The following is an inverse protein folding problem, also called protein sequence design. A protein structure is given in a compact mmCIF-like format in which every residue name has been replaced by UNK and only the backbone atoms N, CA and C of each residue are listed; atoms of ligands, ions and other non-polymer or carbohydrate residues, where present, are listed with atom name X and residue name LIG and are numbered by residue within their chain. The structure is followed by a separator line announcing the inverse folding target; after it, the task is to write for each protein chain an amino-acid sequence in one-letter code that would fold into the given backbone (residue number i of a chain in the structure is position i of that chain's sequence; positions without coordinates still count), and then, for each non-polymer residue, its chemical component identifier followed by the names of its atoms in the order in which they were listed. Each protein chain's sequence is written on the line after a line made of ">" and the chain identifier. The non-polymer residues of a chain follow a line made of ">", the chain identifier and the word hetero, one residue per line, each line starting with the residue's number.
data_IF_447107039373
#
_entry.id   IF_447107039373
#
_cell.length_a   1.000
_cell.length_b   1.000
_cell.length_c   1.000
_cell.angle_alpha   90.00
_cell.angle_beta   90.00
_cell.angle_gamma   90.00
#
_symmetry.space_group_name_H-M   'P 1'
#
loop_
_entity.id
_entity.type
_entity.pdbx_description
1 polymer ?
#
# COMPACT_ATOMS: atom_id res chain seq x y z
N UNK A 1 24.68 -12.53 -19.81
CA UNK A 1 23.50 -11.51 -19.75
C UNK A 1 23.08 -11.30 -18.24
N UNK A 2 22.66 -10.69 -17.79
CA UNK A 2 22.73 -9.90 -16.06
C UNK A 2 21.25 -10.50 -15.66
N UNK A 3 21.08 -11.70 -14.67
CA UNK A 3 19.93 -12.10 -14.09
C UNK A 3 18.72 -10.94 -14.40
N UNK A 4 19.19 -9.73 -13.64
CA UNK A 4 18.36 -8.49 -13.87
C UNK A 4 17.90 -8.20 -15.20
N UNK A 5 18.61 -8.49 -16.38
CA UNK A 5 17.76 -7.92 -17.26
C UNK A 5 16.97 -8.79 -18.25
N UNK A 6 17.03 -10.20 -17.99
CA UNK A 6 16.32 -10.93 -18.45
C UNK A 6 14.89 -11.24 -17.98
N UNK A 7 15.15 -10.85 -16.38
CA UNK A 7 13.68 -10.65 -15.42
C UNK A 7 12.82 -9.17 -15.71
N UNK A 8 13.10 -8.50 -15.93
CA UNK A 8 12.75 -7.39 -16.54
C UNK A 8 12.11 -7.35 -17.65
N UNK A 9 12.46 -7.50 -18.99
CA UNK A 9 12.11 -8.06 -19.91
C UNK A 9 11.07 -9.25 -19.87
N UNK A 10 10.86 -10.06 -19.36
CA UNK A 10 10.10 -10.60 -19.11
C UNK A 10 9.08 -9.90 -18.11
N UNK A 11 9.25 -9.26 -17.29
CA UNK A 11 8.12 -8.25 -16.87
C UNK A 11 7.33 -7.22 -17.48
N UNK A 12 8.27 -6.49 -18.46
CA UNK A 12 7.84 -5.59 -19.07
C UNK A 12 6.74 -6.40 -20.50
N UNK A 13 6.80 -7.70 -20.87
CA UNK A 13 6.02 -8.59 -21.62
C UNK A 13 4.56 -9.19 -20.76
N UNK A 14 4.71 -9.57 -19.85
CA UNK A 14 4.38 -10.62 -19.31
C UNK A 14 3.46 -9.82 -17.71
N UNK A 15 3.49 -8.38 -17.43
CA UNK A 15 2.70 -8.14 -15.89
C UNK A 15 1.10 -8.18 -16.22
N UNK A 16 0.72 -8.55 -15.31
CA UNK A 16 -0.71 -8.13 -15.04
C UNK A 16 -1.00 -6.70 -14.46
N UNK A 17 -2.27 -6.97 -15.43
CA UNK A 17 -2.79 -5.54 -15.61
C UNK A 17 -3.45 -4.92 -13.92
N UNK A 18 -2.90 -4.58 -13.10
CA UNK A 18 -3.63 -3.88 -11.66
C UNK A 18 -3.75 -2.71 -11.66
N UNK A 19 -4.38 -2.25 -10.89
CA UNK A 19 -4.88 -0.65 -11.02
C UNK A 19 -3.79 0.00 -10.05
N UNK A 20 -2.87 -0.61 -9.05
CA UNK A 20 -1.86 -0.18 -7.77
C UNK A 20 -0.67 -0.04 -8.65
N UNK A 21 -0.43 -0.93 -10.21
CA UNK A 21 0.86 -0.87 -10.75
C UNK A 21 0.73 0.28 -11.82
N UNK A 22 -0.07 0.98 -12.35
CA UNK A 22 -0.59 1.82 -13.06
C UNK A 22 -0.08 3.46 -12.26
N UNK A 23 0.05 3.25 -10.80
CA UNK A 23 0.50 4.47 -10.29
C UNK A 23 1.55 4.54 -9.38
N UNK A 24 2.04 5.77 -9.06
CA UNK A 24 3.35 5.62 -8.43
C UNK A 24 3.42 6.67 -6.89
N UNK A 25 1.26 6.95 -6.80
CA UNK A 25 0.63 7.56 -5.64
C UNK A 25 1.26 6.43 -4.34
N UNK A 26 2.01 6.67 -3.35
CA UNK A 26 2.41 6.06 -2.25
C UNK A 26 1.10 5.77 -1.50
N UNK A 27 -0.03 6.54 -1.73
CA UNK A 27 -1.45 6.35 -0.76
C UNK A 27 -1.78 4.55 -1.63
N UNK A 28 -1.80 4.87 -2.80
CA UNK A 28 -2.50 3.93 -3.46
C UNK A 28 -1.67 2.67 -3.60
N UNK A 29 -0.44 2.61 -3.51
CA UNK A 29 0.94 1.52 -3.36
C UNK A 29 0.89 0.90 -1.71
N UNK A 30 0.32 1.70 -0.90
CA UNK A 30 0.81 1.05 0.92
C UNK A 30 -0.59 0.41 0.96
N UNK A 31 -2.33 1.56 0.54
CA UNK A 31 -3.28 0.30 0.63
C UNK A 31 -3.45 -0.84 0.03
N UNK A 32 -2.91 -0.99 -1.51
CA UNK A 32 -2.65 -2.11 -1.97
C UNK A 32 -2.20 -3.52 -1.16
N UNK A 33 -0.24 -2.72 -0.65
CA UNK A 33 0.01 -3.89 0.08
C UNK A 33 -0.38 -4.59 1.40
N UNK A 34 -1.01 -3.10 2.50
CA UNK A 34 -1.71 -3.62 3.70
C UNK A 34 -2.93 -4.72 3.42
N UNK A 35 -3.80 -4.33 2.09
CA UNK A 35 -4.49 -5.19 1.55
C UNK A 35 -4.50 -6.63 1.23
N UNK A 36 -3.36 -6.44 0.55
CA UNK A 36 -2.67 -8.03 0.16
C UNK A 36 -1.99 -9.05 0.96
N UNK A 37 -1.78 -8.48 1.85
CA UNK A 37 -1.43 -9.33 2.97
C UNK A 37 -2.04 -10.26 3.69
N UNK A 38 -1.89 -11.35 3.43
CA UNK A 38 -2.69 -12.67 3.45
C UNK A 38 -3.70 -12.72 2.74
N UNK A 39 -4.06 -12.27 1.62
CA UNK A 39 -4.82 -11.93 0.68
C UNK A 39 -4.46 -12.26 -0.45
N UNK A 40 -5.62 -13.43 -0.85
CA UNK A 40 -5.19 -13.43 -2.38
C UNK A 40 -5.85 -12.01 -3.54
N UNK A 41 -5.00 -11.91 -4.29
CA UNK A 41 -5.37 -10.76 -5.29
C UNK A 41 -6.47 -10.61 -5.78
N UNK A 42 -7.51 -11.51 -6.04
CA UNK A 42 -8.73 -11.32 -6.87
C UNK A 42 -10.14 -10.39 -5.49
N UNK A 43 -9.37 -11.45 -4.00
CA UNK A 43 -10.08 -10.64 -3.45
C UNK A 43 -9.87 -9.16 -3.40
N UNK A 44 -8.93 -9.26 -2.72
CA UNK A 44 -8.14 -7.56 -2.87
C UNK A 44 -8.37 -6.64 -3.64
N UNK A 45 -8.66 -7.01 -5.11
CA UNK A 45 -8.65 -6.21 -6.25
C UNK A 45 -9.36 -5.46 -5.83
N UNK A 46 -11.22 -6.48 -5.37
CA UNK A 46 -12.29 -5.67 -5.09
C UNK A 46 -12.72 -4.79 -4.37
N UNK A 47 -11.79 -4.88 -2.94
CA UNK A 47 -11.78 -4.29 -1.72
C UNK A 47 -10.73 -3.02 -1.97
N UNK A 48 -9.86 -3.29 -2.75
CA UNK A 48 -8.86 -2.09 -3.07
C UNK A 48 -10.37 -0.79 -4.20
N UNK A 49 -10.88 -1.21 -5.00
CA UNK A 49 -11.60 -0.50 -5.64
C UNK A 49 -12.66 -0.10 -4.81
N UNK A 50 -12.93 -0.20 -3.84
CA UNK A 50 -14.25 -0.07 -3.71
C UNK A 50 -14.08 0.90 -2.68
N UNK A 51 -12.48 1.25 -1.60
CA UNK A 51 -11.46 1.68 -0.75
C UNK A 51 -11.21 2.90 -1.42
N UNK A 52 -10.41 2.77 -2.75
CA UNK A 52 -10.07 4.20 -3.33
C UNK A 52 -11.22 4.94 -3.92
N UNK A 53 -11.95 4.26 -4.24
CA UNK A 53 -13.44 4.76 -4.76
C UNK A 53 -14.32 5.93 -3.74
N UNK A 54 -14.14 4.95 -2.16
CA UNK A 54 -14.74 5.41 -1.07
C UNK A 54 -13.51 7.07 -0.37
N UNK A 55 -12.64 6.88 -0.54
CA UNK A 55 -11.75 7.31 0.11
C UNK A 55 -10.70 7.70 -0.89
N UNK A 56 -10.52 8.70 -1.63
CA UNK A 56 -9.76 8.37 -2.91
C UNK A 56 -8.70 9.30 -2.24
N UNK A 57 -7.98 9.81 -1.25
CA UNK A 57 -7.16 10.92 -0.59
C UNK A 57 -6.52 9.63 0.42
N UNK A 58 -5.45 10.10 1.20
CA UNK A 58 -5.24 10.15 2.92
C UNK A 58 -6.26 10.84 3.48
N UNK A 59 -6.49 12.14 2.97
CA UNK A 59 -7.10 13.02 3.68
C UNK A 59 -8.97 12.39 3.88
N UNK A 60 -9.64 11.90 3.21
CA UNK A 60 -10.35 11.30 3.29
C UNK A 60 -10.80 10.00 4.17
N UNK A 61 -9.74 9.12 4.27
CA UNK A 61 -9.33 8.25 4.59
C UNK A 61 -9.23 8.83 6.22
N UNK A 62 -8.32 9.35 6.26
CA UNK A 62 -8.15 10.34 8.01
C UNK A 62 -9.37 10.79 8.53
N UNK A 63 -10.16 11.22 7.86
CA UNK A 63 -11.51 11.82 8.30
C UNK A 63 -12.70 10.83 8.67
N UNK A 64 -12.62 9.44 7.82
CA UNK A 64 -13.58 8.72 8.34
C UNK A 64 -13.65 8.20 9.65
N UNK A 65 -14.85 7.86 10.56
CA UNK A 65 -15.11 7.05 11.29
C UNK A 65 -14.65 6.07 11.22
N UNK A 66 -13.85 5.14 12.14
CA UNK A 66 -13.37 4.13 12.48
C UNK A 66 -14.30 2.91 12.11
N UNK A 67 -15.41 3.31 12.63
CA UNK A 67 -16.45 2.29 12.35
C UNK A 67 -16.75 2.01 10.97
N UNK A 68 -16.80 3.06 9.96
CA UNK A 68 -17.27 3.08 8.22
C UNK A 68 -15.86 2.46 7.84
N UNK A 69 -14.19 2.58 8.33
CA UNK A 69 -12.94 1.94 7.84
C UNK A 69 -13.64 0.53 7.90
N UNK A 70 -14.05 -0.18 9.54
CA UNK A 70 -13.80 -1.28 9.72
C UNK A 70 -14.85 -2.03 8.90
N UNK A 71 -16.14 -1.39 8.48
CA UNK A 71 -17.33 -1.51 8.07
C UNK A 71 -16.70 -2.16 6.63
N UNK A 72 -16.18 -1.28 6.25
CA UNK A 72 -15.38 -1.39 4.32
C UNK A 72 -14.53 -2.97 4.23
N UNK A 73 -13.53 -2.69 5.10
CA UNK A 73 -12.56 -3.90 5.50
C UNK A 73 -13.32 -5.71 5.84
N UNK A 74 -14.66 -5.14 6.09
CA UNK A 74 -15.02 -6.54 6.05
C UNK A 74 -15.27 -7.51 5.39
N UNK A 75 -14.75 -8.74 5.68
CA UNK A 75 -14.62 -9.62 5.20
C UNK A 75 -12.93 -10.25 4.65
N UNK A 76 -12.01 -9.23 4.67
CA UNK A 76 -10.38 -9.33 4.49
C UNK A 76 -10.05 -10.19 5.78
N UNK A 77 -10.81 -10.08 6.50
CA UNK A 77 -9.62 -10.35 8.39
C UNK A 77 -8.52 -9.50 8.79
N UNK A 78 -8.01 -9.94 9.85
CA UNK A 78 -6.70 -9.29 10.47
C UNK A 78 -7.05 -7.85 10.44
N UNK A 79 -8.48 -7.72 11.30
CA UNK A 79 -8.63 -6.07 11.36
C UNK A 79 -7.80 -5.39 12.05
N UNK A 80 -6.46 -5.73 12.34
CA UNK A 80 -5.54 -5.07 13.41
C UNK A 80 -5.09 -3.84 12.11
N UNK A 81 -4.73 -4.53 10.94
CA UNK A 81 -4.25 -3.84 9.86
C UNK A 81 -5.38 -2.84 8.92
N UNK A 82 -6.73 -2.74 9.35
CA UNK A 82 -7.87 -1.57 8.96
C UNK A 82 -7.48 -0.31 10.07
N UNK A 83 -7.55 -1.08 11.25
CA UNK A 83 -7.22 0.12 12.18
C UNK A 83 -5.59 0.58 12.56
N UNK A 84 -4.56 -0.12 12.36
CA UNK A 84 -3.03 0.65 12.24
C UNK A 84 -3.04 1.21 10.50
N UNK A 85 -3.79 0.86 9.86
CA UNK A 85 -4.05 1.65 8.31
C UNK A 85 -4.71 2.90 8.75
N UNK A 86 -5.70 3.47 9.49
CA UNK A 86 -6.86 4.35 9.81
C UNK A 86 -5.59 5.26 10.18
N UNK A 87 -4.96 4.71 11.34
CA UNK A 87 -4.10 5.32 12.21
C UNK A 87 -3.00 6.51 11.46
N UNK A 88 -2.11 5.45 11.20
CA UNK A 88 -0.77 5.92 9.77
C UNK A 88 -1.92 7.20 9.21
N UNK A 89 -2.68 6.49 8.72
CA UNK A 89 -3.80 7.81 7.65
C UNK A 89 -3.66 9.14 8.43
N UNK A 90 -4.57 9.24 9.54
CA UNK A 90 -4.53 10.26 10.39
C UNK A 90 -3.40 11.17 10.98
N UNK A 91 -2.50 10.16 11.36
CA UNK A 91 -0.62 10.72 11.05
C UNK A 91 -0.48 11.30 10.05
N UNK A 92 -0.55 10.59 9.12
CA UNK A 92 0.11 11.18 7.58
C UNK A 92 -0.58 12.24 7.29
N UNK A 93 -2.11 12.62 7.46
CA UNK A 93 -3.07 13.90 7.09
C UNK A 93 -2.70 14.90 7.74
N UNK A 94 -2.25 14.90 9.25
CA UNK A 94 -2.20 15.89 10.19
C UNK A 94 -0.70 16.44 10.56
N UNK A 95 -0.12 15.42 10.26
CA UNK A 95 1.05 15.79 10.97
C UNK A 95 2.58 15.65 9.56
N UNK A 96 1.95 15.43 8.53
CA UNK A 96 2.77 15.23 7.09
C UNK A 96 2.03 15.92 6.06
N UNK A 97 0.91 16.55 6.43
CA UNK A 97 -0.04 17.41 5.47
C UNK A 97 -0.15 16.60 4.17
N UNK A 98 -0.56 15.35 4.20
CA UNK A 98 -0.84 14.17 3.57
C UNK A 98 0.24 13.45 2.50
N UNK A 99 1.45 13.91 2.92
CA UNK A 99 2.80 13.80 1.84
C UNK A 99 3.20 11.99 2.36
N UNK A 100 3.50 11.39 2.05
CA UNK A 100 4.34 10.04 3.16
C UNK A 100 5.56 10.38 2.80
N UNK A 101 6.17 9.66 3.96
CA UNK A 101 7.62 9.97 4.05
C UNK A 101 8.37 9.23 3.06
N UNK A 102 9.83 9.57 2.02
CA UNK A 102 10.25 9.06 0.86
C UNK A 102 11.41 8.22 1.21
N UNK A 103 11.43 7.58 2.59
CA UNK A 103 13.07 6.98 2.55
C UNK A 103 12.15 5.79 3.28
N UNK A 104 12.86 5.11 3.15
CA UNK A 104 12.42 3.56 4.42
C UNK A 104 12.52 3.91 5.65
N UNK A 105 13.42 4.23 5.81
CA UNK A 105 13.82 4.48 7.33
C UNK A 105 12.38 5.69 7.87
N UNK A 106 12.05 6.09 7.52
CA UNK A 106 11.00 6.87 7.60
C UNK A 106 9.56 5.98 7.36
N UNK A 107 9.69 5.16 6.27
CA UNK A 107 7.71 5.07 5.96
C UNK A 107 8.19 3.91 7.15
N UNK A 108 9.08 3.28 7.26
CA UNK A 108 8.72 1.73 8.20
C UNK A 108 8.47 2.55 9.52
N UNK A 109 8.43 3.75 10.42
CA UNK A 109 8.31 4.17 11.68
C UNK A 109 6.42 4.14 11.44
N UNK A 110 6.02 4.31 10.26
CA UNK A 110 4.36 4.30 10.28
C UNK A 110 3.83 2.81 10.65
N UNK A 111 2.56 3.25 11.92
CA UNK A 111 2.04 1.70 12.71
C UNK A 111 1.52 0.87 11.28
N UNK A 112 1.89 -0.74 11.66
CA UNK A 112 1.31 -1.73 10.53
C UNK A 112 1.80 -1.72 9.32
N UNK A 113 3.44 -0.98 9.43
CA UNK A 113 4.27 -1.09 8.73
C UNK A 113 5.67 -1.80 8.50
N UNK A 114 5.77 -2.95 8.21
CA UNK A 114 6.90 -4.17 8.52
C UNK A 114 8.14 -3.75 6.96
N UNK A 115 9.41 -4.11 7.34
CA UNK A 115 10.28 -4.57 6.49
C UNK A 115 9.93 -4.23 4.89
N UNK A 116 8.92 -5.61 4.74
CA UNK A 116 9.03 -5.78 3.77
C UNK A 116 7.34 -4.48 2.78
N UNK A 117 6.64 -3.91 3.49
CA UNK A 117 5.89 -2.86 3.10
C UNK A 117 6.49 -1.80 2.92
N UNK A 118 7.93 -1.37 3.70
CA UNK A 118 8.49 -0.28 3.93
C UNK A 118 9.21 -0.21 2.75
N UNK A 119 10.01 -1.49 1.98
CA UNK A 119 10.73 -1.62 0.94
C UNK A 119 10.00 -1.66 -0.02
N UNK A 120 9.22 -2.05 -0.19
CA UNK A 120 8.17 -1.97 -1.20
C UNK A 120 7.71 -0.53 -1.78
N UNK A 121 7.51 0.10 -0.46
CA UNK A 121 6.94 1.39 -1.12
C UNK A 121 7.73 2.49 -1.22
N UNK A 122 9.35 2.22 -0.39
CA UNK A 122 10.59 2.94 -1.00
C UNK A 122 11.03 2.59 -2.06
N UNK A 123 11.24 1.57 -2.55
CA UNK A 123 11.43 1.35 -3.91
C UNK A 123 10.58 1.17 -5.55
N UNK A 124 9.41 1.12 -4.78
CA UNK A 124 8.10 1.49 -6.67
C UNK A 124 7.89 2.99 -6.15
N UNK A 125 7.87 3.81 -5.19
CA UNK A 125 7.24 4.71 -5.13
C UNK A 125 8.33 5.68 -5.40
N UNK A 126 9.55 5.68 -4.94
CA UNK A 126 10.50 6.74 -4.45
C UNK A 126 12.05 6.26 -5.40
N UNK A 127 11.62 5.33 -5.87
CA UNK A 127 13.24 4.62 -6.39
C UNK A 127 14.00 4.15 -5.82
N UNK A 128 13.96 4.16 -4.23
CA UNK A 128 14.81 3.67 -3.25
C UNK A 128 15.23 2.45 -3.37
N UNK A 129 17.00 2.53 -3.58
CA UNK A 129 17.59 0.84 -3.62
C UNK A 129 17.12 0.00 -2.95
N UNK A 130 15.94 -0.18 -2.42
CA UNK A 130 15.92 -1.49 -0.65
C UNK A 130 14.84 -2.96 -1.47
N UNK A 131 15.83 -3.90 -0.80
CA UNK A 131 15.44 -5.71 -1.52
C UNK A 131 13.64 -5.50 -0.50
N UNK A 132 13.47 -5.89 -1.25
CA UNK A 132 11.70 -6.60 -0.89
C UNK A 132 11.53 -8.14 -1.18
N UNK A 133 11.58 -8.60 0.03
CA UNK A 133 11.10 -10.15 0.32
C UNK A 133 10.37 -10.41 0.58
N UNK A 134 9.22 -11.00 0.30
CA UNK A 134 8.02 -11.78 0.30
C UNK A 134 7.57 -13.66 0.28
N UNK A 135 7.15 -14.14 1.29
CA UNK A 135 7.32 -15.80 1.12
C UNK A 135 6.73 -16.58 -0.35
#
# INVERSE_FOLDING_TARGET
>A
MKFSNTLVSWYLQNNRDLPWRKSKNPYFIWLSEIMLQQTRVAQGLSYYLKFTRTFPTVFDLAKADESTVLKMWQGLGYYSRARNLHFSAKQIAKELNGEFPTSYTEIIKLKGIGDYTASAIASICFNESTAVVDG
#
